data_IF_148079809165
#
_entry.id   IF_148079809165
#
_cell.length_a   1.000
_cell.length_b   1.000
_cell.length_c   1.000
_cell.angle_alpha   90.00
_cell.angle_beta   90.00
_cell.angle_gamma   90.00
#
_symmetry.space_group_name_H-M   'P 1'
#
loop_
_entity.id
_entity.type
_entity.pdbx_description
1 polymer ?
#
# COMPACT_ATOMS: atom_id res chain seq x y z
N UNK A 1 -27.39 10.80 8.84
CA UNK A 1 -26.85 9.95 7.73
C UNK A 1 -25.96 8.75 7.94
N UNK A 2 -26.29 7.74 7.83
CA UNK A 2 -24.97 6.53 7.36
C UNK A 2 -24.14 7.09 6.08
N UNK A 3 -23.19 7.12 6.12
CA UNK A 3 -21.98 7.52 4.94
C UNK A 3 -21.62 6.35 4.32
N UNK A 4 -21.41 6.02 3.40
CA UNK A 4 -20.73 4.70 2.69
C UNK A 4 -19.77 5.11 1.94
N UNK A 5 -17.82 4.39 2.36
CA UNK A 5 -16.75 5.08 2.03
C UNK A 5 -16.58 4.13 1.08
N UNK A 6 -15.63 3.92 -0.03
CA UNK A 6 -15.18 3.19 -0.39
C UNK A 6 -13.61 3.81 -0.86
N UNK A 7 -12.77 2.86 -0.82
CA UNK A 7 -11.16 2.83 -1.10
C UNK A 7 -11.04 1.80 -2.09
N UNK A 8 -10.44 2.66 -3.12
CA UNK A 8 -9.24 1.50 -3.88
C UNK A 8 -8.16 1.67 -4.00
N UNK A 9 -7.74 0.34 -3.78
CA UNK A 9 -5.81 0.29 -3.48
C UNK A 9 -5.52 -0.72 -4.81
N UNK A 10 -4.28 -0.35 -5.29
CA UNK A 10 -3.71 -1.18 -6.19
C UNK A 10 -1.54 -0.31 -5.70
N UNK A 11 -1.34 -1.81 -6.23
CA UNK A 11 0.35 -1.43 -5.98
C UNK A 11 1.04 -2.88 -7.13
N UNK A 12 2.46 -1.92 -7.10
CA UNK A 12 3.10 -2.86 -8.17
C UNK A 12 3.91 -3.82 -7.48
N UNK A 13 3.85 -5.18 -7.15
CA UNK A 13 4.93 -6.19 -6.58
C UNK A 13 5.95 -6.53 -7.21
N UNK A 14 7.41 -6.82 -7.26
CA UNK A 14 8.18 -7.52 -7.65
C UNK A 14 7.98 -8.13 -8.62
N UNK A 15 8.84 -7.90 -9.53
CA UNK A 15 8.74 -9.19 -11.23
C UNK A 15 7.34 -8.69 -11.74
N UNK A 16 7.16 -6.89 -11.61
CA UNK A 16 5.99 -6.61 -12.80
C UNK A 16 4.50 -7.52 -12.42
N UNK A 17 4.15 -7.78 -11.56
CA UNK A 17 2.79 -8.38 -10.68
C UNK A 17 2.38 -7.08 -10.25
N UNK A 18 0.83 -6.73 -10.34
CA UNK A 18 0.22 -5.98 -9.48
C UNK A 18 -1.01 -6.89 -8.75
N UNK A 19 -1.21 -6.32 -7.77
CA UNK A 19 -2.88 -6.50 -7.00
C UNK A 19 -3.29 -4.92 -6.82
N UNK A 20 -4.52 -5.45 -6.63
CA UNK A 20 -5.75 -4.58 -6.05
C UNK A 20 -6.60 -5.09 -4.78
N UNK A 21 -7.16 -4.01 -4.69
CA UNK A 21 -8.53 -4.35 -3.08
C UNK A 21 -9.27 -2.67 -3.07
N UNK A 22 -10.47 -3.71 -2.72
CA UNK A 22 -11.36 -2.44 -2.18
C UNK A 22 -12.00 -2.23 -0.94
N UNK A 23 -11.73 -1.56 -0.06
CA UNK A 23 -12.45 -1.46 1.11
C UNK A 23 -13.60 -0.41 1.18
N UNK A 24 -15.11 -1.18 1.67
CA UNK A 24 -15.95 -0.67 1.76
C UNK A 24 -16.47 -0.66 3.38
N UNK A 25 -16.66 0.82 3.74
CA UNK A 25 -16.68 1.38 5.61
C UNK A 25 -18.45 2.12 5.74
N UNK A 26 -19.23 1.56 6.30
CA UNK A 26 -19.45 2.49 7.08
C UNK A 26 -19.24 4.04 8.32
N UNK A 27 -19.52 4.88 8.32
CA UNK A 27 -19.11 6.01 9.33
C UNK A 27 -17.34 5.85 9.28
N UNK A 28 -16.77 4.75 8.27
CA UNK A 28 -15.58 5.13 9.08
C UNK A 28 -15.44 3.46 9.30
N UNK A 29 -16.17 2.45 9.82
CA UNK A 29 -15.90 0.86 10.13
C UNK A 29 -16.06 0.51 9.03
N UNK A 30 -14.83 -0.50 8.94
CA UNK A 30 -14.63 -1.31 7.43
C UNK A 30 -15.70 -2.71 7.92
N UNK A 31 -16.30 -2.68 6.99
CA UNK A 31 -17.53 -3.91 7.12
C UNK A 31 -17.49 -4.64 5.66
N UNK A 32 -16.60 -4.38 4.58
CA UNK A 32 -16.51 -5.45 3.48
C UNK A 32 -14.80 -4.81 2.83
N UNK A 33 -14.53 -6.40 2.41
CA UNK A 33 -13.05 -6.00 1.44
C UNK A 33 -13.59 -7.16 0.18
N UNK A 34 -12.63 -6.42 -1.04
CA UNK A 34 -12.25 -7.04 -2.01
C UNK A 34 -11.32 -7.66 -2.32
N UNK A 35 -10.99 -8.73 -2.45
CA UNK A 35 -9.14 -8.90 -3.41
C UNK A 35 -9.42 -8.89 -4.48
N UNK A 36 -8.95 -8.38 -5.06
CA UNK A 36 -9.27 -8.07 -6.81
C UNK A 36 -8.48 -8.95 -7.26
N UNK A 37 -7.39 -9.91 -6.64
CA UNK A 37 -6.70 -10.34 -7.32
C UNK A 37 -7.25 -11.81 -7.52
N UNK A 38 -7.26 -12.19 -6.50
CA UNK A 38 -8.08 -13.93 -6.28
C UNK A 38 -9.98 -13.58 -6.57
N UNK A 39 -10.24 -12.16 -6.42
CA UNK A 39 -11.38 -12.03 -6.86
C UNK A 39 -12.49 -12.42 -5.67
N UNK A 40 -11.93 -12.63 -4.17
CA UNK A 40 -12.96 -12.95 -3.30
C UNK A 40 -13.42 -11.90 -2.26
N UNK A 41 -14.43 -12.10 -1.86
CA UNK A 41 -15.13 -11.16 -0.75
C UNK A 41 -14.81 -11.67 0.71
N UNK A 42 -15.20 -10.32 1.40
CA UNK A 42 -14.35 -11.07 2.79
C UNK A 42 -14.93 -10.02 3.73
N UNK A 43 -16.10 -10.71 4.51
CA UNK A 43 -16.86 -9.81 5.61
C UNK A 43 -16.30 -9.47 6.30
N UNK A 44 -16.12 -8.66 7.23
CA UNK A 44 -15.48 -8.01 8.32
C UNK A 44 -16.50 -7.88 9.27
N UNK A 45 -17.65 -7.25 8.85
CA UNK A 45 -18.58 -7.11 10.13
C UNK A 45 -20.20 -7.40 9.52
N UNK A 46 -20.48 -8.09 10.29
CA UNK A 46 -21.70 -9.13 9.95
C UNK A 46 -22.97 -8.26 9.45
N UNK A 47 -23.24 -7.25 9.29
CA UNK A 47 -24.07 -5.99 8.46
C UNK A 47 -23.41 -6.23 7.34
N UNK A 48 -22.50 -6.45 6.83
CA UNK A 48 -22.26 -6.96 5.52
C UNK A 48 -22.70 -7.81 4.58
N UNK A 49 -22.89 -8.84 5.29
CA UNK A 49 -23.33 -10.04 4.72
C UNK A 49 -24.27 -9.98 3.60
N UNK A 50 -25.41 -9.32 3.73
CA UNK A 50 -26.85 -9.00 2.72
C UNK A 50 -25.93 -8.30 1.29
N UNK A 51 -24.91 -7.45 1.30
CA UNK A 51 -24.33 -6.65 0.61
C UNK A 51 -23.20 -7.52 -0.16
N UNK A 52 -22.02 -8.22 0.54
CA UNK A 52 -21.45 -9.34 -0.38
C UNK A 52 -21.86 -10.38 -1.34
N UNK A 53 -23.23 -10.94 -0.49
CA UNK A 53 -24.36 -12.14 -1.33
C UNK A 53 -25.07 -11.23 -2.54
N UNK A 54 -25.10 -10.10 -2.38
CA UNK A 54 -25.98 -9.73 -3.72
C UNK A 54 -24.33 -9.56 -4.66
N UNK A 55 -23.51 -8.64 -4.73
CA UNK A 55 -22.69 -8.47 -5.08
C UNK A 55 -21.39 -9.47 -5.90
N UNK A 56 -21.28 -10.36 -4.76
CA UNK A 56 -21.04 -11.65 -5.90
C UNK A 56 -21.37 -12.31 -6.43
N UNK A 57 -22.91 -12.09 -6.20
CA UNK A 57 -23.91 -13.35 -7.17
C UNK A 57 -23.99 -12.72 -8.54
N UNK A 58 -23.40 -11.16 -8.46
CA UNK A 58 -23.20 -10.32 -9.73
C UNK A 58 -21.95 -10.37 -10.21
N UNK A 59 -21.94 -10.87 -11.42
CA UNK A 59 -20.48 -10.96 -12.27
C UNK A 59 -20.25 -9.47 -12.61
N UNK A 60 -21.02 -8.76 -13.24
CA UNK A 60 -20.36 -7.33 -13.50
C UNK A 60 -19.93 -6.26 -12.61
N UNK A 61 -20.88 -6.68 -11.39
CA UNK A 61 -19.99 -5.66 -10.07
C UNK A 61 -18.92 -6.29 -9.66
N UNK A 62 -18.64 -7.52 -9.34
CA UNK A 62 -17.67 -8.00 -9.18
C UNK A 62 -16.23 -7.93 -10.18
N UNK A 63 -16.47 -7.51 -11.46
CA UNK A 63 -15.30 -7.63 -12.44
C UNK A 63 -15.16 -6.14 -12.56
N UNK A 64 -16.64 -5.38 -12.56
CA UNK A 64 -15.91 -3.52 -12.87
C UNK A 64 -14.84 -3.41 -11.15
N UNK A 65 -15.01 -3.93 -10.25
CA UNK A 65 -14.30 -3.85 -9.01
C UNK A 65 -12.78 -4.13 -9.42
N UNK A 66 -13.33 -5.52 -9.93
CA UNK A 66 -11.63 -6.13 -10.60
C UNK A 66 -10.77 -5.09 -11.43
N UNK A 67 -11.43 -4.85 -12.81
CA UNK A 67 -10.92 -4.00 -13.71
C UNK A 67 -10.47 -2.20 -12.86
N UNK A 68 -11.42 -1.96 -12.49
CA UNK A 68 -10.80 -0.44 -12.22
C UNK A 68 -10.21 -0.60 -11.26
N UNK A 69 -9.31 -2.02 -10.40
CA UNK A 69 -8.04 -1.78 -9.67
C UNK A 69 -6.78 -2.68 -9.99
N UNK A 70 -7.58 -3.37 -10.59
CA UNK A 70 -5.95 -4.47 -11.44
C UNK A 70 -5.57 -4.02 -12.86
N UNK A 71 -6.59 -2.82 -13.75
CA UNK A 71 -6.40 -2.18 -14.72
C UNK A 71 -6.10 -0.40 -14.16
N UNK A 72 -7.49 -0.33 -14.48
CA UNK A 72 -7.01 1.96 -14.56
C UNK A 72 -6.64 2.49 -13.67
N UNK A 73 -6.37 1.68 -12.18
CA UNK A 73 -5.51 2.25 -10.89
C UNK A 73 -3.89 1.89 -11.22
N UNK A 74 -3.78 0.26 -11.71
CA UNK A 74 -2.20 -0.24 -12.26
C UNK A 74 -1.39 0.74 -13.08
N UNK A 75 -1.95 0.88 -14.01
CA UNK A 75 -1.80 2.05 -15.30
C UNK A 75 -1.56 3.28 -14.99
N UNK A 76 -2.82 3.89 -13.61
CA UNK A 76 -2.17 5.44 -13.58
C UNK A 76 -0.94 5.25 -12.52
N UNK A 77 -0.87 4.07 -11.48
CA UNK A 77 -0.01 4.01 -10.83
C UNK A 77 1.88 3.83 -11.70
N UNK A 78 1.29 3.18 -12.45
CA UNK A 78 3.00 2.81 -13.43
C UNK A 78 2.95 4.43 -14.19
N UNK A 79 2.19 5.00 -14.79
CA UNK A 79 2.43 6.30 -15.31
C UNK A 79 2.98 7.12 -14.43
N UNK A 80 2.21 7.29 -13.15
CA UNK A 80 3.23 8.08 -12.00
C UNK A 80 4.16 7.72 -11.81
N UNK A 81 4.76 6.53 -11.77
CA UNK A 81 6.22 6.30 -11.12
C UNK A 81 7.36 6.68 -12.59
N UNK A 82 7.21 6.14 -13.70
CA UNK A 82 7.61 6.73 -14.92
C UNK A 82 7.76 8.31 -14.62
N UNK A 83 7.10 8.89 -14.42
CA UNK A 83 6.70 10.35 -14.51
C UNK A 83 7.38 10.58 -13.39
N UNK A 84 7.97 10.30 -12.17
CA UNK A 84 8.62 10.30 -11.27
C UNK A 84 10.37 10.32 -11.55
N UNK A 85 10.52 8.87 -11.88
CA UNK A 85 11.64 8.77 -12.55
C UNK A 85 12.32 9.58 -13.22
N UNK A 86 11.82 9.90 -14.51
CA UNK A 86 12.05 10.79 -15.12
C UNK A 86 12.36 12.68 -15.03
N UNK A 87 11.49 12.69 -13.32
CA UNK A 87 11.71 14.27 -12.68
C UNK A 87 12.84 14.32 -11.79
N UNK A 88 13.35 13.08 -11.50
CA UNK A 88 14.71 12.29 -10.59
C UNK A 88 15.97 12.49 -11.27
N UNK A 89 16.19 13.41 -12.25
CA UNK A 89 17.28 13.18 -13.01
C UNK A 89 18.44 13.77 -12.32
N UNK A 90 19.76 12.68 -12.22
CA UNK A 90 20.81 12.92 -11.23
C UNK A 90 21.45 14.54 -11.33
N UNK A 91 21.50 15.22 -10.00
CA UNK A 91 22.21 16.36 -9.22
C UNK A 91 23.57 15.80 -9.70
N UNK A 92 23.87 16.16 -11.07
CA UNK A 92 25.47 16.56 -11.55
C UNK A 92 26.33 17.09 -10.83
N UNK A 93 26.82 16.22 -9.93
CA UNK A 93 28.52 16.55 -9.68
C UNK A 93 28.39 17.45 -8.91
N UNK A 94 28.26 17.29 -7.50
CA UNK A 94 29.23 17.65 -6.34
C UNK A 94 30.34 16.55 -6.43
N UNK A 95 31.60 16.91 -6.34
CA UNK A 95 32.89 16.38 -6.18
C UNK A 95 33.05 15.50 -4.98
N UNK A 96 32.72 14.57 -4.47
CA UNK A 96 33.09 13.81 -3.19
C UNK A 96 34.20 14.00 -2.94
N UNK A 97 34.77 15.13 -2.30
CA UNK A 97 35.66 15.06 -1.90
C UNK A 97 36.07 14.35 -0.47
N UNK A 98 36.53 12.86 -0.57
CA UNK A 98 37.07 11.94 0.25
C UNK A 98 38.14 12.49 1.16
N UNK A 99 37.39 13.05 2.49
CA UNK A 99 38.17 13.04 3.23
C UNK A 99 37.90 12.18 4.10
N UNK A 100 39.07 11.13 4.38
CA UNK A 100 39.56 10.48 5.40
C UNK A 100 39.37 10.76 6.60
N UNK A 101 38.41 9.60 6.99
CA UNK A 101 37.68 9.73 8.42
C UNK A 101 37.14 8.63 9.45
N UNK A 102 37.85 7.75 9.03
CA UNK A 102 37.87 5.86 9.45
C UNK A 102 36.90 5.98 10.85
N UNK A 103 37.35 6.91 11.86
CA UNK A 103 36.92 7.06 12.77
C UNK A 103 35.47 7.62 13.27
N UNK A 104 34.74 8.40 12.56
CA UNK A 104 33.55 8.96 12.13
C UNK A 104 32.39 7.94 12.50
N UNK A 105 32.58 7.22 11.01
CA UNK A 105 31.79 6.03 11.00
C UNK A 105 31.09 4.91 11.48
N UNK A 106 31.92 4.81 12.12
CA UNK A 106 32.00 3.68 13.24
C UNK A 106 30.65 4.14 14.81
N UNK A 107 30.52 5.80 15.38
CA UNK A 107 29.66 6.10 16.01
C UNK A 107 28.43 6.71 14.86
N UNK A 108 28.41 7.06 14.40
CA UNK A 108 27.06 7.45 13.14
C UNK A 108 26.48 6.10 13.30
N UNK A 109 26.86 4.89 12.84
CA UNK A 109 26.16 3.56 12.87
C UNK A 109 25.81 2.94 13.90
N UNK A 110 26.42 2.88 15.23
CA UNK A 110 25.82 2.62 16.34
C UNK A 110 24.51 3.76 16.98
N UNK A 111 24.71 4.59 16.51
CA UNK A 111 23.99 5.42 16.79
C UNK A 111 22.16 5.65 16.06
N UNK A 112 22.57 5.24 14.63
CA UNK A 112 21.68 4.37 13.78
C UNK A 112 21.23 3.24 14.10
N UNK A 113 21.34 2.23 14.86
CA UNK A 113 21.12 0.78 14.67
C UNK A 113 20.63 1.00 16.05
N UNK A 114 21.21 1.81 17.27
CA UNK A 114 20.33 2.35 18.53
C UNK A 114 18.77 3.03 18.55
N UNK A 115 19.00 4.08 17.70
CA UNK A 115 17.78 4.40 17.11
C UNK A 115 16.31 3.69 16.38
N UNK A 116 17.23 3.07 15.71
CA UNK A 116 16.27 1.81 14.98
C UNK A 116 15.48 0.98 15.67
N UNK A 117 16.00 -0.06 16.69
CA UNK A 117 15.71 -0.30 17.29
C UNK A 117 15.04 0.27 18.69
N UNK A 118 15.42 1.32 19.69
CA UNK A 118 14.15 1.96 20.13
C UNK A 118 12.67 2.19 19.73
N UNK A 119 12.81 2.89 18.20
CA UNK A 119 11.77 2.75 17.35
C UNK A 119 11.12 2.15 17.08
N UNK A 120 11.57 0.69 16.75
CA UNK A 120 10.88 0.06 15.48
C UNK A 120 10.45 -1.02 17.02
N UNK A 121 11.20 -1.26 18.09
CA UNK A 121 10.92 -1.92 18.94
C UNK A 121 9.43 -2.08 19.69
N UNK A 122 9.17 -0.90 19.92
CA UNK A 122 7.45 -0.35 20.66
C UNK A 122 6.35 -0.52 19.10
N UNK A 123 6.56 -0.46 18.39
CA UNK A 123 6.19 -0.83 17.65
C UNK A 123 5.39 -1.92 17.05
N UNK A 124 6.22 -2.76 17.29
CA UNK A 124 5.57 -4.53 17.60
C UNK A 124 5.38 -5.03 18.85
N UNK A 125 5.48 -4.41 19.68
CA UNK A 125 4.99 -4.63 20.95
C UNK A 125 3.64 -3.66 20.78
N UNK A 126 3.02 -2.69 20.30
CA UNK A 126 2.17 -2.19 20.23
C UNK A 126 0.91 -2.65 19.00
N UNK A 127 1.74 -3.15 18.46
CA UNK A 127 0.92 -4.06 17.28
C UNK A 127 0.75 -5.66 17.54
N UNK A 128 1.60 -6.16 19.00
CA UNK A 128 0.72 -7.49 19.56
C UNK A 128 0.76 -8.63 18.47
N UNK A 129 2.54 -8.62 18.84
CA UNK A 129 3.19 -9.92 18.13
C UNK A 129 3.69 -10.65 19.23
#
# INVERSE_FOLDING_TARGET
PLTLQARVSCEQKAKGHSSGSWQFSFDGQIFLLFDSENRMWTTVHPGARKMKEKWEDNKDVTMSFHYISMGDCTEWLEDFLMGMDRTLEPSAGAPITISSGTTQLRAMATTLILCCLLIILPCFILAGI
#
